data_IF_336933561757
#
_entry.id   IF_336933561757
#
_cell.length_a   1.000
_cell.length_b   1.000
_cell.length_c   1.000
_cell.angle_alpha   90.00
_cell.angle_beta   90.00
_cell.angle_gamma   90.00
#
_symmetry.space_group_name_H-M   'P 1'
#
loop_
_entity.id
_entity.type
_entity.pdbx_description
1 polymer ?
#
# COMPACT_ATOMS: atom_id res chain seq x y z
N UNK A 1 -0.90 -6.23 -16.69
CA UNK A 1 -2.28 -7.17 -16.85
C UNK A 1 -3.20 -6.35 -17.43
N UNK A 2 -4.26 -6.40 -17.96
CA UNK A 2 -5.77 -5.58 -18.28
C UNK A 2 -6.32 -5.18 -17.34
N UNK A 3 -7.26 -4.49 -17.37
CA UNK A 3 -8.46 -4.33 -16.14
C UNK A 3 -8.96 -5.29 -15.92
N UNK A 4 -9.74 -5.49 -17.31
CA UNK A 4 -10.91 -6.93 -16.72
C UNK A 4 -9.92 -7.84 -16.04
N UNK A 5 -9.12 -8.29 -16.68
CA UNK A 5 -8.51 -9.10 -16.42
C UNK A 5 -7.77 -9.09 -14.77
N UNK A 6 -7.45 -7.98 -14.13
CA UNK A 6 -7.62 -7.74 -12.59
C UNK A 6 -8.78 -8.08 -11.82
N UNK A 7 -10.03 -7.94 -12.49
CA UNK A 7 -10.71 -7.71 -11.73
C UNK A 7 -11.37 -9.14 -11.81
N UNK A 8 -11.35 -10.08 -12.77
CA UNK A 8 -11.60 -11.56 -12.97
C UNK A 8 -10.74 -12.26 -12.39
N UNK A 9 -9.64 -11.52 -11.87
CA UNK A 9 -8.49 -12.21 -10.85
C UNK A 9 -8.97 -11.96 -9.10
N UNK A 10 -9.69 -10.40 -9.08
CA UNK A 10 -9.69 -10.08 -7.65
C UNK A 10 -11.53 -10.65 -7.31
N UNK A 11 -12.05 -10.78 -8.01
CA UNK A 11 -13.59 -11.46 -7.88
C UNK A 11 -13.80 -13.19 -7.32
N UNK A 12 -12.48 -13.87 -7.96
CA UNK A 12 -12.21 -15.40 -7.72
C UNK A 12 -11.60 -15.21 -5.99
N UNK A 13 -11.55 -14.34 -5.44
CA UNK A 13 -10.27 -14.14 -3.79
C UNK A 13 -11.89 -13.52 -2.93
N UNK A 14 -11.98 -14.39 -2.00
CA UNK A 14 -13.09 -14.36 -0.98
C UNK A 14 -13.09 -12.46 -0.60
N UNK A 15 -12.36 -12.29 0.17
CA UNK A 15 -11.93 -10.90 0.54
C UNK A 15 -10.51 -10.46 -0.26
N UNK A 16 -10.33 -9.57 -0.88
CA UNK A 16 -9.12 -9.12 -2.16
C UNK A 16 -8.89 -8.03 -0.90
N UNK A 17 -7.69 -8.02 -0.53
CA UNK A 17 -6.36 -7.11 0.18
C UNK A 17 -5.55 -6.42 -0.83
N UNK A 18 -5.67 -4.82 -1.13
CA UNK A 18 -5.58 -4.32 -2.23
C UNK A 18 -4.55 -2.82 -1.32
N UNK A 19 -3.56 -3.22 -1.90
CA UNK A 19 -2.47 -1.79 -0.97
C UNK A 19 -2.82 -0.46 -2.22
N UNK A 20 -3.06 0.26 -1.28
CA UNK A 20 -2.85 2.14 -2.59
C UNK A 20 -1.94 2.91 -1.84
N UNK A 21 -1.39 2.97 -2.29
CA UNK A 21 0.15 3.89 -2.25
C UNK A 21 0.49 4.53 -3.12
N UNK A 22 1.24 5.61 -2.59
CA UNK A 22 2.31 6.57 -3.90
C UNK A 22 3.06 7.41 -2.89
N UNK A 23 3.37 8.05 -3.71
CA UNK A 23 4.69 9.76 -3.51
C UNK A 23 3.51 10.66 -2.44
N UNK A 24 4.53 11.39 -1.91
CA UNK A 24 3.84 12.51 -0.80
C UNK A 24 3.66 13.40 -1.78
N UNK A 25 4.66 14.01 -2.82
CA UNK A 25 4.28 15.01 -3.73
C UNK A 25 3.50 14.28 -4.68
N UNK A 26 1.83 15.02 -4.45
CA UNK A 26 1.02 14.25 -5.70
C UNK A 26 0.67 16.27 -6.19
N UNK A 27 0.19 16.09 -7.76
CA UNK A 27 0.34 17.23 -8.64
C UNK A 27 -1.35 17.41 -8.58
N UNK A 28 -1.54 18.70 -8.61
CA UNK A 28 -2.90 18.49 -8.05
C UNK A 28 -4.23 18.28 -9.20
N UNK A 29 -3.42 18.10 -10.34
CA UNK A 29 -4.27 17.41 -11.49
C UNK A 29 -4.37 16.09 -11.67
N UNK A 30 -3.83 15.65 -10.72
CA UNK A 30 -3.94 14.17 -10.70
C UNK A 30 -4.66 13.96 -9.01
N UNK A 31 -4.79 15.04 -8.54
CA UNK A 31 -5.51 14.02 -7.37
C UNK A 31 -6.75 14.02 -7.23
N UNK A 32 -7.55 14.29 -7.99
CA UNK A 32 -9.03 13.85 -8.39
C UNK A 32 -9.23 12.37 -9.44
N UNK A 33 -7.61 12.08 -9.64
CA UNK A 33 -7.99 10.53 -10.22
C UNK A 33 -7.47 9.44 -9.47
N UNK A 34 -6.53 9.57 -8.37
CA UNK A 34 -6.29 8.91 -7.24
C UNK A 34 -7.68 8.83 -6.29
N UNK A 35 -8.63 9.55 -6.19
CA UNK A 35 -9.47 9.87 -5.12
C UNK A 35 -10.30 8.88 -6.30
N UNK A 36 -10.63 8.93 -7.24
CA UNK A 36 -11.89 8.49 -8.58
C UNK A 36 -11.40 6.34 -8.45
N UNK A 37 -10.17 6.50 -8.48
CA UNK A 37 -9.77 4.90 -8.79
C UNK A 37 -10.18 4.16 -7.35
N UNK A 38 -10.04 5.09 -6.43
CA UNK A 38 -10.08 4.23 -5.04
C UNK A 38 -11.62 4.15 -4.96
N UNK A 39 -12.79 4.88 -5.55
CA UNK A 39 -13.89 5.01 -5.40
C UNK A 39 -14.42 4.00 -6.28
N UNK A 40 -13.55 3.81 -7.57
CA UNK A 40 -14.06 2.79 -8.27
C UNK A 40 -13.76 1.09 -8.09
N UNK A 41 -12.81 0.99 -7.75
CA UNK A 41 -12.33 -0.11 -6.92
C UNK A 41 -12.98 -0.65 -5.72
N UNK A 42 -13.76 0.15 -4.81
CA UNK A 42 -14.31 -0.08 -3.49
C UNK A 42 -15.85 -0.15 -4.20
N UNK A 43 -16.58 0.07 -5.33
CA UNK A 43 -17.95 0.06 -5.73
C UNK A 43 -17.74 -1.72 -6.24
N UNK A 44 -16.58 -1.77 -7.60
CA UNK A 44 -16.51 -3.18 -8.02
C UNK A 44 -16.11 -4.42 -7.36
N UNK A 45 -15.66 -3.86 -6.51
CA UNK A 45 -15.09 -4.76 -5.06
C UNK A 45 -15.58 -5.04 -3.70
N UNK A 46 -16.91 -5.18 -3.60
CA UNK A 46 -17.28 -4.74 -2.54
C UNK A 46 -16.55 -5.37 -1.16
N UNK A 47 -15.97 -6.69 -1.19
CA UNK A 47 -15.77 -7.37 -0.54
C UNK A 47 -14.13 -6.70 -0.28
N UNK A 48 -13.57 -5.89 -0.93
CA UNK A 48 -11.81 -5.83 -0.89
C UNK A 48 -11.81 -4.75 0.68
N UNK A 49 -10.50 -5.36 0.76
CA UNK A 49 -10.03 -4.66 1.92
C UNK A 49 -8.88 -3.76 1.10
N UNK A 50 -8.74 -2.33 1.67
CA UNK A 50 -7.94 -1.33 1.03
C UNK A 50 -6.68 -1.27 2.20
N UNK A 51 -5.54 -0.78 1.69
CA UNK A 51 -4.39 -1.45 2.63
C UNK A 51 -3.27 0.02 2.21
N UNK A 52 -3.09 0.63 3.54
CA UNK A 52 -2.49 1.64 3.19
C UNK A 52 -0.98 2.39 4.56
N UNK A 53 -0.04 2.85 4.30
CA UNK A 53 1.20 3.00 4.92
C UNK A 53 0.31 4.54 5.65
N UNK A 54 -0.91 5.33 5.74
CA UNK A 54 -0.78 6.42 6.17
C UNK A 54 0.19 7.47 6.15
N UNK A 55 0.49 7.40 4.77
CA UNK A 55 1.37 8.73 4.32
C UNK A 55 0.90 10.08 4.20
N UNK A 56 1.94 11.24 3.79
CA UNK A 56 0.49 12.49 3.27
C UNK A 56 0.51 12.12 1.51
N UNK A 57 -0.38 12.44 0.85
CA UNK A 57 -0.37 12.81 -0.69
C UNK A 57 -0.98 11.89 -1.52
N UNK A 58 -0.38 10.57 -1.79
CA UNK A 58 -1.27 9.41 -2.46
C UNK A 58 -2.47 9.22 -1.78
N UNK A 59 -1.55 8.73 -0.56
CA UNK A 59 -2.20 7.61 0.30
C UNK A 59 -3.52 8.30 1.10
N UNK A 60 -3.43 9.49 1.36
CA UNK A 60 -4.67 10.80 1.96
C UNK A 60 -5.56 10.80 0.78
N UNK A 61 -4.99 10.74 -0.55
CA UNK A 61 -5.97 11.14 -1.57
C UNK A 61 -6.96 9.64 -2.26
N UNK A 62 -6.09 8.09 -2.04
CA UNK A 62 -6.75 7.09 -2.10
C UNK A 62 -7.98 6.84 -1.54
N UNK A 63 -7.15 6.83 0.57
CA UNK A 63 -8.39 6.85 0.83
C UNK A 63 -9.32 7.93 1.58
N UNK A 64 -9.42 9.24 0.78
CA UNK A 64 -10.10 10.06 0.43
C UNK A 64 -11.09 9.32 -0.58
N UNK A 65 -10.98 9.01 -1.42
CA UNK A 65 -11.94 8.10 -2.28
C UNK A 65 -12.90 7.00 -1.71
N UNK A 66 -12.17 6.22 -0.40
CA UNK A 66 -13.06 5.61 0.34
C UNK A 66 -13.52 6.02 1.28
N UNK A 67 -13.92 7.28 1.76
CA UNK A 67 -14.62 7.95 2.90
C UNK A 67 -15.69 6.96 3.35
N UNK A 68 -16.63 6.86 2.46
CA UNK A 68 -18.06 6.55 2.33
C UNK A 68 -18.17 4.68 2.74
N UNK A 69 -16.99 3.64 2.28
CA UNK A 69 -17.17 2.60 2.24
C UNK A 69 -17.26 2.15 4.03
N UNK A 70 -17.50 0.87 3.99
CA UNK A 70 -16.80 0.36 5.77
C UNK A 70 -16.06 0.14 5.94
N UNK A 71 -15.77 1.35 7.50
CA UNK A 71 -14.55 1.46 7.58
C UNK A 71 -13.60 -0.06 8.27
N UNK A 72 -14.75 -0.76 8.22
CA UNK A 72 -13.21 -2.17 8.91
C UNK A 72 -12.62 -2.97 7.33
N UNK A 73 -13.19 -1.73 6.27
CA UNK A 73 -12.53 -2.35 4.68
C UNK A 73 -11.43 -1.48 4.56
N UNK A 74 -11.20 -1.02 5.85
CA UNK A 74 -10.02 0.63 5.27
C UNK A 74 -8.57 -0.11 6.66
N UNK A 75 -7.45 -1.14 6.07
CA UNK A 75 -6.66 -0.83 7.35
C UNK A 75 -5.38 0.11 6.85
N UNK A 76 -4.60 0.52 7.89
CA UNK A 76 -3.42 0.78 8.16
C UNK A 76 -2.36 0.82 8.75
N UNK A 77 -1.29 0.30 8.20
CA UNK A 77 0.04 -0.07 8.44
C UNK A 77 1.10 1.21 9.14
N UNK A 78 1.38 1.06 10.77
CA UNK A 78 2.26 1.92 10.83
C UNK A 78 3.35 1.58 11.15
N UNK A 79 4.59 2.50 11.42
CA UNK A 79 6.23 1.96 11.78
C UNK A 79 5.79 1.85 13.05
N UNK A 80 5.17 2.43 13.44
CA UNK A 80 4.86 2.40 15.39
C UNK A 80 3.43 2.77 15.81
N UNK A 81 3.19 2.65 16.85
CA UNK A 81 2.15 3.72 17.74
C UNK A 81 1.72 4.61 17.68
N UNK A 82 0.22 5.18 17.18
CA UNK A 82 0.25 6.86 17.11
C UNK A 82 1.26 7.57 15.60
N UNK A 83 1.75 6.66 14.65
CA UNK A 83 2.36 7.51 13.60
C UNK A 83 1.18 8.22 12.76
N UNK A 84 0.96 9.46 12.12
CA UNK A 84 -0.04 9.95 11.46
C UNK A 84 -1.30 9.80 11.95
N UNK A 85 -1.46 10.10 13.47
CA UNK A 85 -2.72 9.51 14.30
C UNK A 85 -3.69 10.91 13.45
N UNK A 86 -3.25 11.96 12.95
CA UNK A 86 -4.34 12.89 12.55
C UNK A 86 -5.10 12.72 11.35
N UNK A 87 -4.34 11.94 10.89
CA UNK A 87 -4.43 11.49 9.08
C UNK A 87 -5.77 9.95 9.47
N UNK A 88 -5.37 9.35 10.38
CA UNK A 88 -6.15 7.80 10.47
C UNK A 88 -8.13 8.29 10.42
N UNK A 89 -8.42 7.28 9.31
CA UNK A 89 -9.96 7.68 9.17
C UNK A 89 -10.63 6.92 10.73
N UNK A 90 -11.68 7.28 11.58
CA UNK A 90 -12.18 6.51 12.49
C UNK A 90 -13.05 5.14 11.52
N UNK A 91 -12.30 4.07 12.94
CA UNK A 91 -13.19 3.01 13.07
C UNK A 91 -11.80 1.71 11.97
N UNK A 92 -10.70 2.52 11.57
CA UNK A 92 -9.84 2.08 10.31
C UNK A 92 -9.02 0.85 10.96
N UNK A 93 -9.38 -0.29 10.80
CA UNK A 93 -8.20 -0.95 11.26
C UNK A 93 -6.91 -0.38 11.33
N UNK A 94 -5.98 -0.27 12.61
CA UNK A 94 -4.57 -0.29 12.54
C UNK A 94 -4.07 -1.37 13.02
N UNK A 95 -2.44 -1.53 12.67
CA UNK A 95 -1.73 -2.08 12.75
C UNK A 95 -0.25 -1.29 12.59
N UNK A 96 1.18 -2.19 13.39
CA UNK A 96 2.05 -1.89 13.51
C UNK A 96 3.22 -2.80 13.90
N UNK A 97 4.58 -2.34 13.52
CA UNK A 97 5.66 -3.30 14.11
C UNK A 97 5.94 -3.49 15.18
N UNK A 98 4.96 -2.47 15.86
CA UNK A 98 4.98 -2.89 17.60
C UNK A 98 3.95 -4.19 17.99
N UNK A 99 3.03 -4.29 16.91
CA UNK A 99 1.65 -5.50 17.24
C UNK A 99 2.16 -6.92 16.69
N UNK A 100 3.56 -6.91 15.80
CA UNK A 100 3.93 -8.45 15.34
C UNK A 100 4.67 -9.16 16.69
N UNK A 101 4.41 -10.44 16.20
CA UNK A 101 5.38 -11.45 17.00
C UNK A 101 6.98 -11.65 16.61
N UNK A 102 7.98 -11.94 17.47
CA UNK A 102 9.31 -11.81 17.08
C UNK A 102 9.69 -12.15 16.04
N UNK A 103 9.26 -13.77 15.62
CA UNK A 103 9.43 -14.27 14.22
C UNK A 103 8.67 -13.48 13.12
N UNK A 104 7.43 -13.18 13.20
CA UNK A 104 6.96 -11.88 12.00
C UNK A 104 7.72 -10.80 11.83
N UNK A 105 7.96 -9.97 12.84
CA UNK A 105 8.99 -9.14 13.08
C UNK A 105 10.61 -9.36 12.22
N UNK A 106 10.70 -10.40 12.41
CA UNK A 106 12.39 -11.07 11.60
C UNK A 106 11.92 -11.67 10.43
N UNK A 107 10.99 -11.66 9.88
CA UNK A 107 10.16 -12.53 8.77
C UNK A 107 9.99 -11.05 7.31
N UNK A 108 9.06 -9.84 8.67
CA UNK A 108 9.29 -8.62 7.48
C UNK A 108 11.05 -8.16 7.78
N UNK A 109 11.74 -8.06 8.48
CA UNK A 109 13.05 -7.57 8.12
C UNK A 109 14.11 -8.62 7.15
N UNK A 110 13.72 -9.32 7.09
CA UNK A 110 14.51 -10.47 5.77
C UNK A 110 13.51 -10.05 4.52
N UNK A 111 12.70 -10.28 4.61
CA UNK A 111 11.84 -9.18 3.43
C UNK A 111 12.35 -8.18 2.81
N UNK A 112 12.51 -7.45 3.79
CA UNK A 112 12.83 -5.46 3.38
C UNK A 112 14.25 -6.05 3.14
N UNK A 113 15.02 -6.48 3.80
CA UNK A 113 16.67 -6.36 3.46
C UNK A 113 17.15 -7.40 2.19
N UNK A 114 16.17 -8.48 1.73
CA UNK A 114 16.00 -8.86 0.55
C UNK A 114 15.73 -7.82 -0.89
N UNK A 115 14.20 -6.92 -0.60
CA UNK A 115 13.76 -6.34 -0.97
C UNK A 115 15.16 -4.43 -1.21
N UNK A 116 16.14 -4.49 -0.13
CA UNK A 116 16.52 -3.16 -0.16
C UNK A 116 18.44 -3.59 0.44
N UNK A 117 18.99 -4.38 0.33
CA UNK A 117 20.14 -4.76 0.59
C UNK A 117 20.84 -3.66 1.26
N UNK A 118 21.11 -2.77 0.37
CA UNK A 118 21.92 -1.73 1.02
C UNK A 118 21.58 -1.01 2.21
N UNK A 119 20.51 -1.16 2.82
CA UNK A 119 19.60 -0.84 3.97
C UNK A 119 20.27 -1.80 5.35
N UNK A 120 21.23 -3.10 5.33
CA UNK A 120 21.29 -3.99 6.03
C UNK A 120 21.75 -3.31 7.66
N UNK A 121 22.79 -2.37 7.68
CA UNK A 121 23.16 -1.78 8.34
C UNK A 121 21.69 -0.90 9.32
N UNK A 122 20.95 -0.21 8.65
CA UNK A 122 19.55 0.64 9.57
C UNK A 122 18.62 -0.72 9.82
N UNK A 123 18.35 -1.60 9.39
CA UNK A 123 17.36 -2.83 9.84
C UNK A 123 18.36 -3.71 11.09
N UNK A 124 19.33 -3.83 10.62
CA UNK A 124 19.87 -4.24 11.86
C UNK A 124 19.56 -3.56 12.95
N UNK A 125 20.55 -2.27 12.78
CA UNK A 125 20.56 -1.00 13.86
C UNK A 125 18.72 -0.95 14.45
N UNK A 126 17.82 -1.21 13.52
CA UNK A 126 16.55 -0.84 14.45
C UNK A 126 16.07 -2.44 15.44
N UNK A 127 16.36 -3.53 15.03
CA UNK A 127 16.23 -4.71 15.86
C UNK A 127 17.24 -4.93 17.08
N UNK A 128 18.36 -3.75 16.83
CA UNK A 128 19.37 -4.54 18.16
C UNK A 128 18.72 -3.37 19.08
N UNK A 129 18.21 -1.92 19.17
CA UNK A 129 18.57 -0.57 19.30
C UNK A 129 17.02 -0.11 19.68
N UNK A 130 16.22 -0.43 18.68
CA UNK A 130 14.54 -0.31 18.84
C UNK A 130 14.66 1.04 17.89
N UNK A 131 13.52 2.04 18.33
CA UNK A 131 13.15 3.24 17.84
C UNK A 131 14.38 4.16 18.31
N UNK A 132 15.08 5.00 17.08
CA UNK A 132 15.47 5.87 17.51
C UNK A 132 15.79 7.20 16.30
N UNK A 133 16.45 8.25 16.02
CA UNK A 133 16.44 9.12 15.14
C UNK A 133 17.29 8.33 13.90
N UNK A 134 18.44 7.40 13.83
CA UNK A 134 18.96 6.72 13.15
C UNK A 134 17.94 5.71 12.11
N UNK A 135 17.10 4.91 12.98
CA UNK A 135 16.34 3.84 12.79
C UNK A 135 15.03 4.24 12.47
N UNK A 136 14.61 5.12 12.74
CA UNK A 136 13.40 5.70 11.91
C UNK A 136 13.29 5.08 10.38
N UNK A 137 13.80 5.74 9.34
CA UNK A 137 13.98 4.66 8.35
C UNK A 137 13.65 3.51 7.83
N UNK A 138 14.17 2.97 8.63
CA UNK A 138 14.20 1.38 9.02
C UNK A 138 12.93 0.88 8.97
N UNK A 139 11.90 1.71 10.14
CA UNK A 139 10.83 1.42 10.55
C UNK A 139 9.76 1.53 9.44
N UNK A 140 9.76 2.36 8.63
CA UNK A 140 9.40 3.49 7.65
C UNK A 140 8.98 1.80 6.22
N UNK A 141 10.53 1.39 6.36
CA UNK A 141 10.70 0.46 4.86
C UNK A 141 10.11 -1.03 5.52
N UNK A 142 10.43 -1.33 6.92
CA UNK A 142 10.03 -2.77 7.71
C UNK A 142 8.30 -2.62 7.61
N UNK A 143 8.02 -1.50 8.07
CA UNK A 143 5.99 -1.55 7.27
C UNK A 143 5.81 -1.51 6.68
N UNK A 144 6.54 -0.94 5.31
CA UNK A 144 6.26 -1.32 3.74
C UNK A 144 6.80 -2.38 3.52
N UNK A 145 7.32 -3.53 3.62
CA UNK A 145 7.02 -5.08 3.54
C UNK A 145 5.71 -5.40 4.36
N UNK A 146 5.57 -5.26 6.00
CA UNK A 146 4.62 -5.45 6.41
C UNK A 146 3.39 -5.24 5.99
N UNK A 147 2.90 -4.42 4.93
CA UNK A 147 1.87 -4.29 4.42
C UNK A 147 1.76 -5.50 3.02
N UNK A 148 2.47 -5.71 2.47
CA UNK A 148 2.54 -6.93 1.68
C UNK A 148 2.44 -8.10 2.36
N UNK A 149 3.50 -8.49 3.00
CA UNK A 149 3.47 -10.27 3.79
C UNK A 149 2.43 -10.14 4.86
N UNK A 150 1.65 -9.14 5.53
CA UNK A 150 0.88 -9.57 6.08
C UNK A 150 1.40 -9.99 7.65
N UNK A 151 0.55 -10.46 8.24
CA UNK A 151 1.13 -11.09 10.09
C UNK A 151 -0.20 -11.66 10.52
N UNK A 152 -0.20 -13.50 10.36
CA UNK A 152 -1.13 -14.22 10.86
C UNK A 152 -1.52 -14.15 12.42
N UNK A 153 -0.64 -12.96 12.55
CA UNK A 153 -0.80 -13.22 14.41
C UNK A 153 -1.88 -11.99 14.78
N UNK A 154 -2.13 -11.63 13.88
CA UNK A 154 -3.08 -10.35 13.75
C UNK A 154 -4.49 -10.24 13.23
N UNK A 155 -4.30 -11.30 12.56
CA UNK A 155 -5.38 -11.74 11.30
C UNK A 155 -5.54 -10.67 10.15
N UNK A 156 -4.40 -10.45 9.69
CA UNK A 156 -3.85 -9.69 8.58
C UNK A 156 -2.98 -10.39 7.14
N UNK A 157 -3.84 -10.63 6.27
CA UNK A 157 -3.58 -11.62 5.12
C UNK A 157 -2.86 -10.80 4.38
N UNK A 158 -1.92 -11.46 3.95
CA UNK A 158 -1.43 -10.70 2.74
C UNK A 158 -1.76 -9.84 1.35
N UNK A 159 -1.15 -8.81 0.81
CA UNK A 159 -1.96 -8.40 -0.32
C UNK A 159 -1.91 -9.34 -1.24
N UNK A 160 -3.04 -8.84 -2.38
CA UNK A 160 -3.24 -9.57 -3.37
C UNK A 160 -3.08 -8.88 -4.73
N UNK A 161 -2.90 -7.25 -4.65
CA UNK A 161 -2.49 -6.60 -5.67
C UNK A 161 -2.21 -5.77 -4.90
N UNK A 162 -1.80 -4.71 -5.57
CA UNK A 162 -1.05 -3.08 -5.27
C UNK A 162 -1.31 -2.08 -6.30
N UNK A 163 -1.47 -0.74 -6.48
CA UNK A 163 -1.60 0.43 -7.00
C UNK A 163 -1.03 1.23 -6.67
N UNK A 164 0.20 1.96 -7.37
CA UNK A 164 1.18 2.86 -7.19
C UNK A 164 1.25 4.21 -7.92
N UNK A 165 0.79 5.27 -7.09
CA UNK A 165 0.84 6.46 -7.66
C UNK A 165 2.60 6.85 -7.71
N UNK A 166 3.50 6.47 -8.59
CA UNK A 166 4.33 6.75 -7.99
C UNK A 166 5.72 7.73 -9.21
N UNK A 167 6.60 8.29 -8.85
CA UNK A 167 7.32 9.03 -9.46
C UNK A 167 8.04 8.57 -11.06
N UNK A 168 7.04 9.43 -11.89
CA UNK A 168 7.32 8.19 -13.38
C UNK A 168 8.92 8.27 -14.00
N UNK A 169 9.71 9.58 -13.51
CA UNK A 169 11.12 9.41 -14.16
C UNK A 169 11.43 8.40 -12.89
N UNK A 170 11.54 8.47 -11.80
CA UNK A 170 12.07 7.02 -10.91
C UNK A 170 11.19 6.48 -10.10
N UNK A 171 10.17 5.78 -10.84
CA UNK A 171 9.25 4.80 -9.58
C UNK A 171 10.11 3.98 -8.67
N UNK A 172 10.83 3.68 -8.74
CA UNK A 172 12.05 2.52 -7.72
C UNK A 172 12.42 3.13 -6.75
N UNK A 173 12.60 4.55 -7.05
CA UNK A 173 13.01 5.63 -5.99
C UNK A 173 12.57 5.39 -4.32
N UNK A 174 12.93 5.78 -3.02
CA UNK A 174 12.34 6.04 -2.09
C UNK A 174 11.59 4.96 -1.55
N UNK A 175 10.60 5.11 -0.65
CA UNK A 175 9.96 4.52 0.26
C UNK A 175 9.10 3.62 -0.41
N UNK A 176 8.15 4.40 -1.43
CA UNK A 176 7.28 3.99 -2.61
C UNK A 176 7.98 2.52 -3.52
N UNK A 177 9.32 2.82 -3.90
CA UNK A 177 10.16 2.22 -4.78
C UNK A 177 10.48 1.32 -4.17
N UNK A 178 10.76 1.29 -2.58
CA UNK A 178 10.92 0.04 -2.40
C UNK A 178 9.35 -1.15 -1.95
N UNK A 179 8.55 -0.33 -1.78
CA UNK A 179 7.43 -1.41 -1.59
C UNK A 179 6.94 -1.89 -3.09
N UNK A 180 7.66 -1.66 -4.32
CA UNK A 180 7.63 -1.87 -5.44
C UNK A 180 8.33 -3.06 -5.13
N UNK A 181 9.72 -2.78 -4.65
CA UNK A 181 10.66 -4.16 -4.96
C UNK A 181 10.10 -5.17 -4.42
N UNK A 182 9.19 -5.46 -2.77
CA UNK A 182 8.76 -6.14 -2.44
C UNK A 182 7.91 -6.72 -3.13
N UNK A 183 6.71 -5.74 -3.47
CA UNK A 183 5.71 -6.63 -4.49
C UNK A 183 5.96 -7.43 -5.65
N UNK A 184 7.05 -7.33 -6.21
CA UNK A 184 8.30 -7.78 -7.21
C UNK A 184 8.54 -9.19 -6.60
N UNK A 185 9.83 -8.98 -5.70
CA UNK A 185 10.05 -10.49 -5.22
C UNK A 185 9.02 -11.28 -4.61
N UNK A 186 7.77 -10.77 -4.15
CA UNK A 186 6.63 -11.55 -3.78
C UNK A 186 5.84 -12.04 -4.96
N UNK A 187 6.22 -11.66 -6.46
CA UNK A 187 5.41 -12.18 -7.32
C UNK A 187 4.09 -11.33 -7.52
N UNK A 188 3.50 -10.57 -7.19
CA UNK A 188 2.35 -9.75 -6.56
C UNK A 188 2.13 -8.30 -7.31
N UNK A 189 0.79 -8.64 -8.26
CA UNK A 189 0.43 -8.01 -9.20
C UNK A 189 0.63 -6.54 -8.83
N UNK A 190 1.05 -6.01 -9.70
CA UNK A 190 1.74 -4.89 -8.92
C UNK A 190 1.37 -3.50 -10.37
N UNK A 191 0.55 -2.16 -10.06
CA UNK A 191 -0.12 -1.27 -11.69
C UNK A 191 0.63 -0.23 -10.96
N UNK A 192 1.54 0.22 -11.48
CA UNK A 192 2.16 1.93 -11.60
C UNK A 192 1.53 2.75 -12.11
N UNK A 193 1.31 4.27 -12.42
CA UNK A 193 1.46 5.25 -13.15
C UNK A 193 0.67 5.08 -14.66
N UNK A 194 2.05 4.49 -15.23
CA UNK A 194 1.85 4.44 -16.87
C UNK A 194 0.81 3.24 -17.02
N UNK A 195 0.85 2.50 -16.44
CA UNK A 195 -0.31 1.08 -16.88
C UNK A 195 -1.54 1.52 -16.36
N UNK A 196 -1.55 2.00 -15.54
CA UNK A 196 -3.08 2.92 -15.02
C UNK A 196 -3.31 4.02 -16.00
N UNK A 197 -2.77 4.29 -16.57
CA UNK A 197 -3.49 5.19 -17.97
C UNK A 197 -3.56 4.78 -19.14
N UNK A 198 -3.22 2.45 -19.34
CA UNK A 198 -3.87 2.26 -20.65
C UNK A 198 -5.60 1.68 -19.84
N UNK A 199 -5.27 1.65 -18.47
CA UNK A 199 -6.81 1.09 -18.12
C UNK A 199 -8.04 1.99 -18.34
N UNK A 200 -8.10 3.07 -18.86
CA UNK A 200 -8.87 4.14 -19.25
C UNK A 200 -8.96 4.95 -18.17
N UNK A 201 -8.34 4.47 -16.48
CA UNK A 201 -8.83 5.43 -15.78
C UNK A 201 -8.14 6.93 -15.58
N UNK A 202 -7.00 7.18 -16.62
CA UNK A 202 -6.31 8.39 -16.49
C UNK A 202 -6.04 9.05 -18.07
N UNK A 203 -7.32 8.40 -18.95
CA UNK A 203 -6.87 8.74 -20.41
C UNK A 203 -8.11 9.30 -20.96
N UNK A 204 -8.85 9.67 -22.03
CA UNK A 204 -9.81 10.09 -23.00
C UNK A 204 -10.70 8.44 -22.92
N UNK A 205 -9.87 7.48 -23.18
CA UNK A 205 -10.41 6.03 -23.33
C UNK A 205 -11.37 5.37 -22.47
N UNK A 206 -12.42 5.24 -22.77
CA UNK A 206 -13.10 4.56 -21.65
C UNK A 206 -13.39 3.00 -21.69
N UNK A 207 -12.54 3.03 -20.08
CA UNK A 207 -12.52 1.17 -19.95
C UNK A 207 -13.48 1.13 -18.49
N UNK A 208 -13.16 2.39 -17.55
CA UNK A 208 -14.04 2.85 -16.69
C UNK A 208 -14.95 4.04 -16.69
N UNK A 209 -15.69 3.98 -18.18
CA UNK A 209 -17.04 4.81 -18.57
C UNK A 209 -17.53 3.69 -19.53
N UNK A 210 -18.70 3.52 -18.62
CA UNK A 210 -19.86 2.46 -18.87
C UNK A 210 -20.48 2.54 -17.47
N UNK A 211 -21.61 2.63 -16.91
CA UNK A 211 -22.87 3.20 -17.74
C UNK A 211 -23.84 3.42 -16.23
N UNK A 212 -24.19 4.48 -15.71
CA UNK A 212 -25.84 4.90 -15.61
C UNK A 212 -25.94 6.20 -15.67
#
# INVERSE_FOLDING_TARGET
>A
MKAEAFLEQAEKIRQPVILLEGTRKVPAEAAPRLISLATKLAELLPAAIFRSGNAEGSDTLFFKGLAEIDPNRREYILPYPGAGKKRLRPQARVFSLADLAPEELAEVAKVTLAASPDLQNLVQGFLERGRNRLTNKAMYLMRDALKVVGAPSLELPPANFAFFFANPENPLAGGTGHTIRVCRDMGLPTFVQNELNNWGCWGKNKLFSASF
#
